data_IF_941495998446
#
_entry.id   IF_941495998446
#
_cell.length_a   1.000
_cell.length_b   1.000
_cell.length_c   1.000
_cell.angle_alpha   90.00
_cell.angle_beta   90.00
_cell.angle_gamma   90.00
#
_symmetry.space_group_name_H-M   'P 1'
#
loop_
_entity.id
_entity.type
_entity.pdbx_description
1 polymer ?
#
# COMPACT_ATOMS: atom_id res chain seq x y z
N UNK A 1 17.72 -1.32 13.00
CA UNK A 1 16.57 -0.46 12.29
C UNK A 1 15.67 -1.01 13.18
N UNK A 2 14.99 0.01 13.27
CA UNK A 2 13.72 0.07 14.21
C UNK A 2 12.29 -0.47 13.53
N UNK A 3 11.44 -1.37 14.03
CA UNK A 3 10.38 -1.84 13.67
C UNK A 3 9.30 -0.97 13.59
N UNK A 4 8.91 -0.67 12.63
CA UNK A 4 7.66 0.27 12.58
C UNK A 4 6.10 0.06 12.38
N UNK A 5 6.32 -1.17 11.91
CA UNK A 5 4.80 -2.04 11.89
C UNK A 5 5.41 -3.62 12.60
N UNK A 6 4.28 -3.66 13.47
CA UNK A 6 4.86 -5.83 14.25
C UNK A 6 3.42 -6.00 13.84
N UNK A 7 3.12 -7.41 13.42
CA UNK A 7 2.34 -7.94 13.06
C UNK A 7 2.52 -9.52 13.83
N UNK A 8 1.74 -10.01 15.09
CA UNK A 8 1.97 -11.08 15.89
C UNK A 8 0.62 -11.91 15.95
N UNK A 9 0.78 -13.10 15.52
CA UNK A 9 -0.01 -14.56 15.52
C UNK A 9 -1.44 -13.76 14.90
N UNK A 10 -1.11 -13.07 13.80
CA UNK A 10 -3.03 -12.24 13.30
C UNK A 10 -3.82 -13.39 12.93
N UNK A 11 -4.86 -13.89 13.36
CA UNK A 11 -5.91 -14.77 12.61
C UNK A 11 -6.77 -14.02 11.94
N UNK A 12 -7.83 -14.40 11.09
CA UNK A 12 -9.12 -14.01 10.40
C UNK A 12 -9.48 -15.58 9.89
N UNK A 13 -10.70 -15.72 10.03
CA UNK A 13 -11.56 -16.77 9.47
C UNK A 13 -13.20 -15.65 9.46
N UNK A 14 -13.58 -16.08 7.91
CA UNK A 14 -15.06 -15.79 7.44
C UNK A 14 -15.84 -16.88 7.42
N UNK A 15 -17.06 -17.35 7.95
CA UNK A 15 -17.27 -18.77 8.29
C UNK A 15 -16.62 -19.87 8.74
N UNK A 16 -16.54 -20.69 8.20
CA UNK A 16 -15.63 -22.02 8.11
C UNK A 16 -14.20 -22.07 7.06
N UNK A 17 -14.07 -21.04 6.17
CA UNK A 17 -12.93 -20.66 5.77
C UNK A 17 -12.14 -19.55 6.53
N UNK A 18 -10.47 -19.90 6.63
CA UNK A 18 -9.20 -19.47 7.14
C UNK A 18 -8.77 -18.47 6.30
N UNK A 19 -8.85 -17.06 6.50
CA UNK A 19 -8.44 -16.72 5.35
C UNK A 19 -6.78 -15.72 5.70
N UNK A 20 -6.73 -16.05 7.02
CA UNK A 20 -5.47 -15.78 7.81
C UNK A 20 -5.13 -16.48 8.87
N UNK A 21 -4.47 -16.93 9.13
CA UNK A 21 -3.67 -17.90 9.99
C UNK A 21 -2.55 -17.58 10.59
N UNK A 22 -2.01 -17.21 11.74
CA UNK A 22 -1.26 -16.86 12.48
C UNK A 22 0.41 -16.29 11.80
N UNK A 23 -0.61 -14.93 11.30
CA UNK A 23 0.60 -14.40 10.56
C UNK A 23 1.40 -13.68 10.91
N UNK A 24 2.74 -13.68 10.80
CA UNK A 24 3.37 -12.67 11.60
C UNK A 24 4.93 -11.97 10.24
N UNK A 25 4.37 -10.25 11.26
CA UNK A 25 5.14 -9.91 9.99
C UNK A 25 6.05 -8.19 10.65
N UNK A 26 7.30 -8.41 10.32
CA UNK A 26 7.86 -7.04 11.13
C UNK A 26 8.30 -6.32 9.65
N UNK A 27 8.15 -4.84 9.86
CA UNK A 27 8.51 -4.22 8.75
C UNK A 27 9.12 -3.02 9.68
N UNK A 28 10.71 -2.88 8.85
CA UNK A 28 11.79 -1.23 9.40
C UNK A 28 11.04 -0.23 8.95
N UNK A 29 11.43 0.59 9.48
CA UNK A 29 11.58 2.08 8.54
C UNK A 29 12.07 1.99 7.68
N UNK A 30 12.08 2.81 6.59
CA UNK A 30 12.53 2.69 5.01
C UNK A 30 12.30 1.45 4.77
N UNK A 31 11.87 0.07 5.21
CA UNK A 31 11.94 -1.08 3.98
C UNK A 31 10.12 -1.11 3.01
N UNK A 32 11.13 -1.32 2.31
CA UNK A 32 9.94 -1.49 0.93
C UNK A 32 9.82 -3.32 0.54
N UNK A 33 8.57 -3.66 0.95
CA UNK A 33 8.23 -5.04 1.25
C UNK A 33 7.36 -5.41 0.10
N UNK A 34 7.12 -6.74 -0.66
CA UNK A 34 6.39 -6.93 -1.60
C UNK A 34 5.50 -8.20 -0.46
N UNK A 35 4.33 -8.05 -0.57
CA UNK A 35 3.25 -9.05 0.01
C UNK A 35 2.88 -9.63 -0.77
N UNK A 36 3.33 -11.34 -1.46
CA UNK A 36 2.57 -11.87 -2.55
C UNK A 36 1.61 -13.61 -2.72
N UNK A 37 1.18 -13.60 -3.30
CA UNK A 37 0.88 -15.51 -3.30
C UNK A 37 -0.06 -15.40 -4.05
N UNK A 38 -1.07 -16.63 -4.84
CA UNK A 38 -1.86 -16.58 -5.49
C UNK A 38 -3.56 -15.58 -5.23
N UNK A 39 -4.61 -15.92 -6.07
CA UNK A 39 -5.42 -14.68 -5.88
C UNK A 39 -6.27 -15.56 -4.98
N UNK A 40 -6.96 -15.26 -3.75
CA UNK A 40 -7.36 -16.11 -2.44
C UNK A 40 -6.24 -16.32 -1.18
N UNK A 41 -5.05 -16.07 -1.59
CA UNK A 41 -4.36 -16.18 -0.50
C UNK A 41 -3.93 -15.85 0.85
N UNK A 42 -5.24 -14.36 0.58
CA UNK A 42 -5.56 -13.83 2.24
C UNK A 42 -4.59 -12.24 1.90
N UNK A 43 -3.81 -11.69 0.94
CA UNK A 43 -2.80 -10.63 0.95
C UNK A 43 -4.26 -9.53 1.45
N UNK A 44 -5.14 -9.31 0.90
CA UNK A 44 -6.25 -8.39 0.92
C UNK A 44 -6.60 -7.84 2.17
N UNK A 45 -6.68 -9.32 2.42
CA UNK A 45 -7.60 -9.77 4.40
C UNK A 45 -6.32 -8.67 5.57
N UNK A 46 -5.09 -9.27 4.90
CA UNK A 46 -3.96 -8.96 5.69
C UNK A 46 -3.95 -7.16 5.65
N UNK A 47 -3.94 -6.37 4.22
CA UNK A 47 -4.30 -5.35 4.49
C UNK A 47 -5.17 -4.50 4.97
N UNK A 48 -6.45 -5.80 4.82
CA UNK A 48 -7.78 -4.55 5.94
C UNK A 48 -7.87 -5.40 7.54
N UNK A 49 -6.95 -5.90 7.85
CA UNK A 49 -6.72 -6.47 8.82
C UNK A 49 -5.92 -5.13 9.96
N UNK A 50 -4.62 -4.73 9.01
CA UNK A 50 -4.01 -3.76 9.42
C UNK A 50 -4.58 -2.77 9.50
N UNK A 51 -5.41 -1.92 8.51
CA UNK A 51 -5.70 -1.26 8.16
C UNK A 51 -7.28 -0.67 8.85
N UNK A 52 -7.82 -1.62 9.98
CA UNK A 52 -9.06 -1.71 10.82
C UNK A 52 -10.09 -2.16 10.10
N UNK A 53 -10.85 -2.34 8.32
CA UNK A 53 -11.69 -2.52 7.92
C UNK A 53 -12.09 -3.64 8.16
N UNK A 54 -11.51 -5.05 9.01
CA UNK A 54 -12.17 -6.13 9.20
C UNK A 54 -10.89 -6.24 10.63
N UNK A 55 -11.78 -6.75 11.98
CA UNK A 55 -11.48 -7.26 12.40
C UNK A 55 -10.75 -8.68 12.79
N UNK A 56 -9.38 -8.29 13.50
CA UNK A 56 -9.03 -9.96 13.46
C UNK A 56 -9.84 -11.18 14.55
N UNK A 57 -9.46 -11.99 14.89
CA UNK A 57 -10.15 -13.01 15.27
C UNK A 57 -8.98 -13.18 16.53
N UNK A 58 -8.02 -13.24 16.21
CA UNK A 58 -6.60 -12.89 17.41
C UNK A 58 -5.61 -12.40 16.99
N UNK A 59 -4.48 -12.57 17.58
CA UNK A 59 -3.45 -11.52 17.24
C UNK A 59 -3.09 -10.06 17.61
N UNK A 60 -2.06 -9.89 17.02
CA UNK A 60 -1.79 -8.12 17.40
C UNK A 60 -1.01 -7.26 16.60
N UNK A 61 -1.88 -6.30 16.14
CA UNK A 61 -0.87 -5.26 15.36
C UNK A 61 -0.45 -4.09 15.85
N UNK A 62 0.97 -3.89 16.10
CA UNK A 62 1.51 -2.43 16.75
C UNK A 62 2.50 -2.05 15.52
N UNK A 63 1.87 -0.52 15.68
CA UNK A 63 2.32 0.31 15.09
C UNK A 63 3.29 1.34 16.14
N UNK A 64 4.54 1.30 15.80
CA UNK A 64 5.38 2.41 16.90
C UNK A 64 5.55 2.07 17.90
N UNK A 65 5.22 0.08 17.97
CA UNK A 65 5.26 -0.23 19.58
C UNK A 65 3.99 -0.15 20.43
N UNK A 66 2.77 0.77 19.32
CA UNK A 66 1.51 0.92 19.99
C UNK A 66 0.66 0.18 19.18
N UNK A 67 -0.29 -0.82 19.79
CA UNK A 67 -1.69 -1.52 19.14
C UNK A 67 -2.36 -1.33 18.60
N UNK A 68 -2.48 -1.13 17.37
CA UNK A 68 -3.46 -0.30 16.39
C UNK A 68 -4.51 -1.44 16.33
N UNK A 69 -4.53 -2.42 16.76
CA UNK A 69 -5.61 -3.98 16.00
C UNK A 69 -7.17 -3.68 16.40
N UNK A 70 -7.20 -3.26 17.02
CA UNK A 70 -8.89 -2.90 17.31
C UNK A 70 -9.30 -1.11 16.94
N UNK A 71 -7.84 -0.38 16.10
CA UNK A 71 -8.82 1.13 15.74
C UNK A 71 -9.38 1.15 14.92
N UNK A 72 -10.52 2.12 14.76
CA UNK A 72 -11.22 2.23 13.38
C UNK A 72 -9.79 3.01 12.27
N UNK A 73 -10.65 2.37 11.05
CA UNK A 73 -9.80 3.45 9.63
C UNK A 73 -9.22 4.35 10.17
N UNK A 74 -9.62 5.64 10.31
CA UNK A 74 -9.87 6.97 10.34
C UNK A 74 -8.55 7.38 11.75
N UNK A 75 -8.80 6.25 12.85
CA UNK A 75 -7.65 6.39 13.70
C UNK A 75 -6.30 5.57 13.51
N UNK A 76 -6.56 4.57 12.58
CA UNK A 76 -5.24 3.97 12.08
C UNK A 76 -4.38 5.39 10.98
N UNK A 77 -5.17 6.09 10.40
CA UNK A 77 -4.54 6.77 9.45
C UNK A 77 -4.09 8.21 10.24
N UNK A 78 -4.13 8.39 11.14
CA UNK A 78 -4.14 9.28 12.16
C UNK A 78 -3.16 9.24 13.02
N UNK A 79 -2.53 7.63 12.66
CA UNK A 79 -1.25 6.94 13.19
C UNK A 79 -0.19 7.01 13.06
N UNK A 80 -0.57 7.51 11.20
CA UNK A 80 0.48 7.32 10.05
C UNK A 80 0.60 5.89 9.33
N UNK A 81 -0.66 5.19 8.98
CA UNK A 81 -0.86 4.21 8.24
C UNK A 81 -1.81 4.48 7.43
N UNK A 82 -1.08 4.75 5.47
CA UNK A 82 -2.18 4.97 5.13
C UNK A 82 -2.14 3.81 3.76
N UNK A 83 -3.09 3.49 2.97
CA UNK A 83 -3.22 3.04 2.00
C UNK A 83 -4.54 3.32 0.69
N UNK A 84 -3.73 2.71 -0.40
CA UNK A 84 -4.47 3.03 -1.88
C UNK A 84 -5.35 1.64 -1.77
N UNK A 85 -6.19 1.83 -2.42
CA UNK A 85 -7.40 0.37 -2.97
C UNK A 85 -7.12 0.29 -4.37
N UNK A 86 -7.77 -1.24 -4.32
CA UNK A 86 -7.54 -1.98 -5.66
C UNK A 86 -8.49 -1.01 -6.82
N UNK A 87 -9.86 -0.26 -6.35
CA UNK A 87 -10.82 0.25 -6.58
C UNK A 87 -10.30 1.83 -6.77
N UNK A 88 -9.70 2.81 -7.49
CA UNK A 88 -9.57 3.95 -7.58
C UNK A 88 -10.97 4.76 -7.36
N UNK A 89 -11.22 4.93 -6.15
CA UNK A 89 -12.31 6.30 -5.84
C UNK A 89 -11.84 7.27 -5.28
N UNK A 90 -11.58 8.17 -6.89
CA UNK A 90 -11.60 10.00 -7.02
C UNK A 90 -12.77 11.00 -6.74
N UNK A 91 -13.00 11.93 -6.33
CA UNK A 91 -13.65 13.13 -6.61
C UNK A 91 -13.23 13.52 -8.17
N UNK A 92 -13.82 13.39 -8.86
CA UNK A 92 -14.59 12.93 -10.04
C UNK A 92 -14.07 14.63 -11.16
N UNK A 93 -15.06 15.10 -10.07
CA UNK A 93 -15.77 16.88 -10.40
C UNK A 93 -14.62 17.61 -9.94
N UNK A 94 -13.98 17.66 -9.00
CA UNK A 94 -12.72 18.22 -8.61
C UNK A 94 -11.43 17.82 -9.12
N UNK A 95 -10.17 18.91 -9.07
CA UNK A 95 -9.43 19.30 -10.40
C UNK A 95 -8.19 18.00 -9.66
N UNK A 96 -7.29 17.77 -10.34
CA UNK A 96 -6.21 16.54 -9.90
C UNK A 96 -5.68 17.22 -8.29
N UNK A 97 -5.47 18.64 -8.46
CA UNK A 97 -4.82 20.01 -7.10
C UNK A 97 -5.83 19.54 -5.78
N UNK A 98 -7.47 19.85 -6.36
CA UNK A 98 -7.74 19.75 -5.44
C UNK A 98 -8.04 18.11 -4.56
N UNK A 99 -8.00 17.18 -5.14
CA UNK A 99 -8.09 16.35 -5.08
C UNK A 99 -7.10 15.68 -3.63
N UNK A 100 -5.88 16.39 -4.16
CA UNK A 100 -4.77 15.89 -3.22
C UNK A 100 -5.05 16.92 -2.02
N UNK A 101 -5.19 18.01 -2.33
CA UNK A 101 -5.82 19.13 -0.97
C UNK A 101 -6.30 18.64 -0.18
N UNK A 102 -7.64 17.66 -0.42
CA UNK A 102 -8.14 16.96 0.53
C UNK A 102 -8.18 16.81 1.73
N UNK A 103 -6.79 15.49 1.45
CA UNK A 103 -6.35 15.02 2.66
C UNK A 103 -5.30 15.93 3.22
N UNK A 104 -4.65 16.95 3.16
CA UNK A 104 -3.69 18.38 3.27
C UNK A 104 -4.14 18.29 4.59
N UNK A 105 -6.03 18.83 4.80
CA UNK A 105 -6.58 19.04 5.89
C UNK A 105 -6.80 18.17 7.08
N UNK A 106 -6.18 16.81 6.75
CA UNK A 106 -6.26 15.63 7.94
C UNK A 106 -5.69 15.81 9.21
N UNK A 107 -6.00 14.96 10.04
CA UNK A 107 -5.20 15.01 11.58
C UNK A 107 -4.17 15.23 11.37
N UNK A 108 -3.74 14.56 10.49
CA UNK A 108 -2.14 14.30 10.47
C UNK A 108 -1.48 15.52 9.34
N UNK A 109 -2.42 16.15 7.95
CA UNK A 109 -2.30 16.89 7.12
C UNK A 109 -1.65 18.57 7.98
N UNK A 110 -0.18 18.47 7.36
CA UNK A 110 0.31 19.77 7.86
C UNK A 110 -0.25 20.74 7.85
N UNK A 111 -1.04 20.90 6.69
CA UNK A 111 -2.22 22.11 6.41
C UNK A 111 -3.18 22.66 7.10
N UNK A 112 -3.66 22.11 8.20
CA UNK A 112 -4.62 22.25 9.27
C UNK A 112 -4.78 23.25 10.14
N UNK A 113 -3.40 23.93 10.69
CA UNK A 113 -3.15 25.18 10.79
C UNK A 113 -2.13 26.10 10.57
N UNK A 114 -2.11 26.04 8.97
CA UNK A 114 -1.50 27.10 8.53
C UNK A 114 -2.27 27.60 6.95
N UNK A 115 -3.80 27.11 6.62
CA UNK A 115 -4.78 27.23 5.83
C UNK A 115 -4.77 26.84 4.72
N UNK A 116 -5.50 27.13 3.40
CA UNK A 116 -5.35 26.77 1.96
C UNK A 116 -3.98 27.01 0.86
N UNK A 117 -3.53 28.45 1.54
CA UNK A 117 -1.74 28.21 0.33
C UNK A 117 -0.98 27.40 0.67
N UNK A 118 -0.90 27.15 2.13
CA UNK A 118 -0.01 25.31 2.37
C UNK A 118 -0.28 24.77 2.11
N UNK A 119 -1.63 23.87 2.10
CA UNK A 119 -2.00 22.96 1.50
C UNK A 119 -1.76 23.18 -0.03
N UNK A 120 -2.82 23.92 -0.69
CA UNK A 120 -2.33 24.16 -2.08
C UNK A 120 -0.25 23.55 -2.39
N UNK A 121 0.77 24.06 -1.76
CA UNK A 121 1.85 24.07 -2.31
C UNK A 121 2.19 22.71 -1.63
N UNK A 122 1.55 22.08 -0.72
CA UNK A 122 2.00 20.75 -0.62
C UNK A 122 1.31 19.52 -1.31
N UNK A 123 0.26 19.73 -1.80
CA UNK A 123 -0.64 19.45 -3.22
C UNK A 123 0.41 19.06 -4.00
N UNK A 124 0.73 20.32 -4.51
CA UNK A 124 1.40 20.21 -6.02
C UNK A 124 2.68 20.09 -5.78
N UNK A 125 3.72 19.82 -4.58
CA UNK A 125 4.70 18.95 -4.23
C UNK A 125 4.33 17.63 -3.89
N UNK A 126 3.49 16.85 -3.80
CA UNK A 126 3.04 15.57 -4.27
C UNK A 126 2.61 15.22 -5.72
N UNK A 127 2.15 15.97 -6.23
CA UNK A 127 1.94 16.26 -7.55
C UNK A 127 3.33 15.73 -8.52
N UNK A 128 4.15 16.83 -8.31
CA UNK A 128 5.48 16.82 -8.72
C UNK A 128 6.32 15.36 -8.53
N UNK A 129 6.30 14.88 -6.92
CA UNK A 129 6.49 13.65 -6.72
C UNK A 129 6.32 12.04 -7.41
N UNK A 130 4.91 12.36 -7.72
CA UNK A 130 4.09 11.65 -9.01
C UNK A 130 4.27 11.29 -10.11
N UNK A 131 4.88 12.93 -10.41
CA UNK A 131 4.80 13.69 -12.20
C UNK A 131 3.73 13.89 -12.37
N UNK A 132 2.26 14.70 -11.83
CA UNK A 132 1.40 14.37 -12.08
C UNK A 132 1.02 16.30 -12.37
N UNK A 133 2.19 17.22 -11.87
CA UNK A 133 1.79 18.38 -11.75
C UNK A 133 1.50 19.22 -12.83
N UNK A 134 1.96 18.73 -13.99
CA UNK A 134 1.76 19.17 -15.02
C UNK A 134 0.05 19.40 -15.79
N UNK A 135 -0.65 18.47 -14.89
CA UNK A 135 -2.17 18.34 -14.85
C UNK A 135 -3.05 18.69 -13.56
N UNK A 136 -2.38 19.65 -12.81
CA UNK A 136 -2.69 20.35 -11.68
C UNK A 136 -4.22 20.80 -11.66
N UNK A 137 -4.21 21.46 -12.80
CA UNK A 137 -5.25 22.10 -12.84
C UNK A 137 -6.77 21.56 -13.60
N UNK A 138 -6.68 20.58 -14.21
CA UNK A 138 -7.23 19.67 -14.69
C UNK A 138 -8.45 18.86 -14.02
N UNK A 139 -9.50 18.44 -14.56
CA UNK A 139 -10.23 17.83 -14.30
C UNK A 139 -10.21 16.66 -14.04
N UNK A 140 -10.66 15.38 -12.52
CA UNK A 140 -9.96 14.03 -12.76
C UNK A 140 -10.48 13.28 -13.75
N UNK A 141 -11.73 13.62 -14.26
CA UNK A 141 -12.52 12.73 -15.14
C UNK A 141 -11.62 12.58 -16.60
N UNK A 142 -10.92 13.34 -16.70
CA UNK A 142 -10.00 13.63 -18.06
C UNK A 142 -8.68 13.03 -17.88
N UNK A 143 -8.63 12.64 -16.34
CA UNK A 143 -6.90 11.67 -16.61
C UNK A 143 -7.19 10.84 -17.43
N UNK A 144 -6.27 9.45 -18.02
CA UNK A 144 -5.88 8.17 -18.29
C UNK A 144 -5.63 7.57 -17.47
N UNK A 145 -5.89 6.00 -17.09
CA UNK A 145 -5.83 5.17 -16.37
C UNK A 145 -5.19 5.07 -15.37
N UNK A 146 -3.80 5.03 -15.83
CA UNK A 146 -2.10 5.04 -14.97
C UNK A 146 -2.15 6.45 -14.49
N UNK A 147 -2.44 7.98 -15.15
CA UNK A 147 -2.71 8.91 -14.18
C UNK A 147 -3.41 8.61 -13.13
N UNK A 148 -4.59 8.24 -12.93
CA UNK A 148 -5.74 7.84 -12.18
C UNK A 148 -5.00 7.25 -10.87
N UNK A 149 -3.94 5.98 -11.09
CA UNK A 149 -3.26 5.20 -10.09
C UNK A 149 -2.26 6.07 -9.26
N UNK A 150 -1.98 7.40 -10.04
CA UNK A 150 -0.83 8.36 -9.49
C UNK A 150 -1.31 9.60 -8.74
N UNK A 151 -2.31 9.67 -9.43
CA UNK A 151 -3.23 10.58 -8.26
C UNK A 151 -3.73 9.87 -6.57
N UNK A 152 -3.85 8.57 -7.44
CA UNK A 152 -4.62 7.82 -5.80
C UNK A 152 -2.98 7.70 -4.96
N UNK A 153 -2.13 7.79 -5.26
CA UNK A 153 -1.05 7.30 -4.29
C UNK A 153 -0.67 9.15 -3.91
N UNK A 154 -0.78 10.18 -4.71
CA UNK A 154 -0.50 11.62 -4.22
C UNK A 154 -1.36 11.72 -2.79
N UNK A 155 -3.19 11.10 -3.37
CA UNK A 155 -3.84 11.68 -2.26
C UNK A 155 -3.08 10.75 -0.89
N UNK A 156 -2.66 9.61 -0.82
CA UNK A 156 -2.65 8.55 0.08
C UNK A 156 -1.14 9.52 0.76
N UNK A 157 -0.46 9.66 -0.30
CA UNK A 157 1.02 10.61 0.38
C UNK A 157 0.59 12.09 1.13
N UNK A 158 -0.41 12.66 0.58
CA UNK A 158 -1.13 14.08 1.22
C UNK A 158 -1.44 13.47 3.00
N UNK A 159 -1.93 12.65 3.18
CA UNK A 159 -2.16 12.30 4.67
C UNK A 159 -0.66 12.56 5.48
N UNK A 160 0.27 12.37 5.27
CA UNK A 160 1.82 12.56 5.53
C UNK A 160 1.84 11.18 6.49
N UNK A 161 1.88 10.31 5.58
CA UNK A 161 1.79 8.37 6.17
C UNK A 161 3.62 8.17 6.58
N UNK A 162 3.66 7.85 7.55
CA UNK A 162 4.75 6.93 7.58
C UNK A 162 5.14 5.00 7.28
N UNK A 163 3.82 4.68 6.82
CA UNK A 163 3.89 3.62 6.25
C UNK A 163 2.40 3.62 5.08
N UNK A 164 3.03 3.34 3.86
CA UNK A 164 1.97 3.30 3.24
C UNK A 164 1.95 1.72 2.47
N UNK A 165 0.44 1.90 2.43
CA UNK A 165 0.04 0.28 2.11
C UNK A 165 -0.46 0.13 0.22
N UNK A 166 0.24 0.07 -0.46
CA UNK A 166 -0.39 -0.39 -1.65
C UNK A 166 -1.04 -1.76 -2.13
N UNK A 167 -2.16 -1.45 -2.70
CA UNK A 167 -2.62 -2.39 -3.06
C UNK A 167 -2.95 -2.48 -4.70
N UNK A 168 -2.53 -3.37 -5.25
CA UNK A 168 -2.48 -3.72 -6.56
C UNK A 168 -2.08 -2.57 -7.34
N UNK A 169 -1.55 -1.77 -7.45
CA UNK A 169 -0.95 -0.45 -7.85
C UNK A 169 -1.20 -0.73 -9.50
N UNK A 170 -0.07 -1.80 -10.17
CA UNK A 170 0.04 -1.73 -11.38
C UNK A 170 -1.13 -2.88 -12.12
N UNK A 171 -2.06 -2.83 -11.42
CA UNK A 171 -3.22 -4.14 -11.89
C UNK A 171 -4.00 -2.99 -13.19
N UNK A 172 -3.86 -3.16 -14.26
CA UNK A 172 -4.52 -2.66 -15.26
C UNK A 172 -3.85 -1.55 -16.22
N UNK A 173 -2.72 -1.49 -15.93
CA UNK A 173 -1.79 -0.49 -16.44
C UNK A 173 -1.05 -1.35 -17.59
N UNK A 174 -0.66 -0.49 -18.56
CA UNK A 174 0.58 -0.94 -20.06
C UNK A 174 1.58 -1.10 -19.08
N UNK A 175 2.47 -1.25 -19.85
CA UNK A 175 4.02 -1.34 -19.60
C UNK A 175 4.18 0.20 -19.48
N UNK A 176 4.30 0.97 -20.41
CA UNK A 176 4.35 2.37 -20.28
C UNK A 176 4.14 3.19 -18.95
N UNK A 177 2.59 3.13 -18.21
CA UNK A 177 2.24 3.38 -17.13
C UNK A 177 2.70 2.70 -15.75
N UNK A 178 3.14 1.53 -16.43
CA UNK A 178 4.01 1.04 -15.23
C UNK A 178 5.14 1.45 -14.99
N UNK A 179 5.94 1.96 -15.67
CA UNK A 179 7.32 2.32 -15.63
C UNK A 179 7.38 3.71 -15.05
N UNK A 180 6.41 4.40 -15.63
CA UNK A 180 6.07 5.62 -14.80
C UNK A 180 5.69 5.38 -13.18
N UNK A 181 5.03 4.45 -12.87
CA UNK A 181 4.71 4.18 -11.75
C UNK A 181 5.67 3.98 -10.91
N UNK A 182 6.20 2.60 -11.47
CA UNK A 182 7.97 2.00 -10.44
C UNK A 182 8.52 3.21 -10.58
N UNK A 183 8.95 4.47 -11.23
CA UNK A 183 10.23 5.22 -10.80
C UNK A 183 9.36 6.13 -9.69
N UNK A 184 7.94 6.53 -9.66
CA UNK A 184 7.20 7.29 -8.65
C UNK A 184 7.64 6.54 -7.54
N UNK A 185 7.45 5.19 -7.36
CA UNK A 185 7.62 4.23 -5.93
C UNK A 185 8.82 4.87 -5.79
N UNK A 186 9.88 4.26 -6.43
CA UNK A 186 11.44 4.31 -6.09
C UNK A 186 11.85 5.73 -5.71
N UNK A 187 11.47 6.83 -6.13
CA UNK A 187 11.76 7.79 -6.01
C UNK A 187 11.08 8.20 -4.69
N UNK A 188 9.73 7.91 -4.11
CA UNK A 188 9.45 8.09 -2.72
C UNK A 188 10.08 6.93 -1.45
N UNK A 189 10.64 5.87 -2.05
CA UNK A 189 11.77 5.07 -1.16
C UNK A 189 12.56 5.53 -1.10
N UNK A 190 13.04 6.10 -2.15
CA UNK A 190 14.73 6.71 -1.91
C UNK A 190 14.73 8.14 -0.85
N UNK A 191 13.14 8.78 -0.39
CA UNK A 191 13.00 10.11 0.18
C UNK A 191 12.46 9.08 1.70
N UNK A 192 12.91 7.85 1.60
CA UNK A 192 12.95 7.03 2.87
C UNK A 192 10.98 6.58 3.42
N UNK A 193 10.53 7.10 2.10
CA UNK A 193 8.86 6.14 2.72
C UNK A 193 9.15 5.25 3.02
N UNK A 194 8.46 4.29 4.56
CA UNK A 194 8.13 2.79 4.20
C UNK A 194 6.55 1.98 3.73
N UNK A 195 7.24 1.67 2.73
CA UNK A 195 6.13 0.61 1.69
C UNK A 195 6.17 -0.72 2.03
N UNK A 196 4.14 -1.09 1.83
CA UNK A 196 4.31 -2.50 1.48
C UNK A 196 3.31 -2.60 0.53
N UNK A 197 3.55 -3.44 -0.65
CA UNK A 197 2.74 -3.38 -1.88
C UNK A 197 2.23 -4.94 -2.20
N UNK A 198 1.24 -5.31 -1.92
CA UNK A 198 0.69 -6.14 -2.52
C UNK A 198 0.33 -6.33 -4.19
N UNK A 199 0.97 -7.27 -4.65
CA UNK A 199 0.87 -7.69 -6.33
C UNK A 199 1.14 -8.68 -6.57
N UNK A 200 0.76 -9.55 -7.74
CA UNK A 200 0.35 -10.57 -8.50
C UNK A 200 1.41 -10.08 -9.65
N UNK A 201 1.89 -9.11 -10.07
CA UNK A 201 2.84 -9.16 -11.31
C UNK A 201 4.21 -8.84 -10.74
N UNK A 202 4.62 -10.22 -10.85
CA UNK A 202 6.06 -10.50 -10.25
C UNK A 202 7.00 -9.91 -10.62
N UNK A 203 6.87 -9.75 -11.58
CA UNK A 203 8.16 -9.17 -12.73
C UNK A 203 8.18 -7.75 -12.40
N UNK A 204 7.27 -6.91 -12.38
CA UNK A 204 6.98 -5.27 -11.36
C UNK A 204 7.57 -5.03 -10.47
N UNK A 205 7.14 -6.20 -9.50
CA UNK A 205 6.92 -5.93 -8.01
C UNK A 205 8.58 -6.69 -7.74
N UNK A 206 9.27 -7.26 -8.28
CA UNK A 206 10.27 -7.78 -7.75
C UNK A 206 11.90 -7.40 -7.92
N UNK A 207 11.26 -6.25 -9.23
CA UNK A 207 12.61 -5.14 -9.46
C UNK A 207 12.66 -4.22 -8.31
N UNK A 208 11.61 -3.49 -7.99
CA UNK A 208 11.28 -2.54 -6.78
C UNK A 208 12.02 -2.71 -5.63
N UNK A 209 11.04 -3.95 -4.99
CA UNK A 209 11.60 -4.45 -3.40
C UNK A 209 12.46 -5.09 -3.00
N UNK A 210 12.96 -4.71 -1.43
CA UNK A 210 14.44 -5.78 -1.35
C UNK A 210 13.99 -6.79 -0.57
N UNK A 211 12.60 -6.92 0.02
CA UNK A 211 12.28 -7.40 1.19
C UNK A 211 10.79 -8.49 0.48
N UNK A 212 10.51 -9.83 0.22
CA UNK A 212 9.54 -10.30 0.13
C UNK A 212 8.92 -11.38 1.09
N UNK A 213 7.00 -10.99 1.06
CA UNK A 213 6.40 -12.08 1.63
C UNK A 213 5.86 -12.74 0.88
N UNK A 214 5.68 -14.58 1.26
CA UNK A 214 4.79 -15.05 0.44
C UNK A 214 3.63 -15.18 1.12
N UNK A 215 2.60 -15.28 0.94
CA UNK A 215 1.34 -15.62 1.34
C UNK A 215 0.60 -16.70 0.75
N UNK A 216 -0.33 -18.10 1.17
CA UNK A 216 -0.83 -19.00 0.18
C UNK A 216 -1.82 -20.00 1.53
N UNK A 217 -3.19 -19.76 1.28
CA UNK A 217 -3.82 -20.01 1.96
C UNK A 217 -4.04 -19.31 3.52
N UNK A 218 -3.58 -18.03 3.11
CA UNK A 218 -3.75 -17.61 5.05
C UNK A 218 -2.15 -17.43 5.57
N UNK A 219 -1.70 -18.19 5.46
CA UNK A 219 -0.12 -19.01 6.02
C UNK A 219 1.08 -18.24 5.38
N UNK A 220 2.10 -17.38 5.96
CA UNK A 220 3.06 -16.85 5.31
C UNK A 220 3.94 -18.93 5.25
N UNK A 221 4.25 -18.82 4.15
CA UNK A 221 5.08 -19.70 3.42
C UNK A 221 6.51 -19.89 3.45
N UNK A 222 7.26 -18.34 2.63
CA UNK A 222 8.63 -17.40 2.91
C UNK A 222 8.22 -16.51 3.26
N UNK A 223 9.83 -15.85 3.40
CA UNK A 223 10.55 -14.45 3.63
C UNK A 223 11.61 -14.55 3.15
N UNK A 224 12.19 -13.53 2.47
CA UNK A 224 13.55 -13.14 2.08
C UNK A 224 13.64 -12.15 0.93
N UNK A 225 14.64 -12.45 0.76
CA UNK A 225 14.86 -11.50 -1.02
C UNK A 225 14.20 -11.90 -1.63
N UNK A 226 13.77 -10.82 -3.05
CA UNK A 226 13.50 -11.25 -4.21
C UNK A 226 14.06 -12.70 -4.21
N UNK A 227 15.40 -13.19 -4.61
CA UNK A 227 16.13 -14.04 -5.38
C UNK A 227 16.05 -15.03 -4.52
N UNK A 228 15.60 -15.07 -3.33
CA UNK A 228 15.35 -16.11 -2.26
C UNK A 228 14.03 -16.80 -2.19
N UNK A 229 13.14 -15.78 -2.72
CA UNK A 229 11.95 -16.11 -3.15
C UNK A 229 11.24 -16.76 -4.13
N UNK A 230 12.45 -16.45 -5.38
CA UNK A 230 12.03 -17.20 -6.41
C UNK A 230 12.55 -18.15 -6.98
N UNK A 231 13.89 -18.75 -5.95
CA UNK A 231 14.62 -20.30 -5.86
C UNK A 231 13.41 -20.71 -4.88
N UNK A 232 12.30 -20.29 -4.10
CA UNK A 232 11.64 -21.13 -2.95
C UNK A 232 10.76 -21.91 -3.51
N UNK A 233 10.96 -23.35 -3.29
CA UNK A 233 10.12 -24.30 -3.81
C UNK A 233 8.87 -24.30 -3.34
N UNK A 234 8.60 -24.14 -2.14
CA UNK A 234 6.92 -23.89 -1.95
C UNK A 234 6.31 -22.78 -2.07
N UNK A 235 7.07 -21.89 -2.72
CA UNK A 235 6.69 -20.60 -3.33
C UNK A 235 6.15 -21.08 -4.69
N UNK A 236 7.44 -21.29 -5.71
CA UNK A 236 7.34 -22.16 -7.20
C UNK A 236 6.07 -22.94 -7.05
N UNK A 237 6.06 -23.96 -6.60
CA UNK A 237 4.60 -24.94 -5.77
C UNK A 237 3.16 -24.49 -5.99
N UNK A 238 3.53 -23.29 -5.32
CA UNK A 238 1.82 -22.52 -4.74
C UNK A 238 1.77 -21.61 -6.35
N UNK A 239 2.33 -21.73 -7.20
CA UNK A 239 1.77 -20.71 -8.19
C UNK A 239 2.23 -21.64 -9.50
N UNK A 240 2.98 -22.70 -9.51
CA UNK A 240 2.72 -23.70 -10.48
C UNK A 240 1.56 -24.60 -10.77
N UNK A 241 1.08 -24.81 -9.33
CA UNK A 241 -0.30 -25.58 -9.34
C UNK A 241 -1.51 -24.65 -9.56
N UNK A 242 -1.90 -23.70 -9.61
CA UNK A 242 -2.77 -22.78 -10.34
C UNK A 242 -2.73 -23.20 -11.79
N UNK A 243 -1.67 -23.40 -12.73
CA UNK A 243 -1.91 -23.27 -14.10
C UNK A 243 -2.35 -25.11 -14.64
N UNK A 244 -2.95 -25.43 -13.55
CA UNK A 244 -3.18 -27.20 -14.23
C UNK A 244 -5.01 -27.04 -14.10
N UNK A 245 -5.48 -26.67 -13.61
CA UNK A 245 -6.66 -26.14 -13.93
C UNK A 245 -7.04 -24.49 -15.34
#
# INVERSE_FOLDING_TARGET
>A
MEAILEIKGLSKAFGGLQAVLNFDLTVNQGDLIGLIGPNGAGKTTVFNLITGFIRADSGEVRFKGKTITHLKPYQIVNHGVARTFQLVDLFKEMTVLENVMVPCFSHRGKAKRHGGKKAWKMALEFLEEVGLAHRFNEHVRNLAFGELRLLDIARAMATDPEILLLDEPFSGLDVEDAAVLSKAIERMHQRGQTMIIIEHRLKDLLKLVKGVVAIVFGLKIAEGTPEEIMNNEKVITAYLGERRE
#
